data_IF_221787719774
#
_entry.id   IF_221787719774
#
_cell.length_a   1.000
_cell.length_b   1.000
_cell.length_c   1.000
_cell.angle_alpha   90.00
_cell.angle_beta   90.00
_cell.angle_gamma   90.00
#
_symmetry.space_group_name_H-M   'P 1'
#
loop_
_entity.id
_entity.type
_entity.pdbx_description
1 polymer ?
#
# COMPACT_ATOMS: atom_id res chain seq x y z
N UNK A 1 -54.58 -8.27 -34.38
CA UNK A 1 -53.16 -7.33 -34.05
C UNK A 1 -52.86 -8.37 -32.97
N UNK A 2 -52.02 -8.44 -33.03
CA UNK A 2 -51.09 -9.26 -31.90
C UNK A 2 -50.11 -8.07 -31.30
N UNK A 3 -50.17 -7.58 -30.03
CA UNK A 3 -49.33 -7.03 -29.03
C UNK A 3 -48.35 -7.88 -28.88
N UNK A 4 -46.96 -7.66 -28.81
CA UNK A 4 -45.63 -8.23 -28.92
C UNK A 4 -45.22 -7.14 -27.08
N UNK A 5 -45.22 -8.19 -26.08
CA UNK A 5 -44.79 -7.62 -25.02
C UNK A 5 -43.33 -7.90 -25.06
N UNK A 6 -42.73 -6.94 -24.48
CA UNK A 6 -41.30 -6.17 -24.59
C UNK A 6 -40.65 -6.89 -23.15
N UNK A 7 -39.71 -8.24 -23.38
CA UNK A 7 -39.19 -8.64 -22.24
C UNK A 7 -37.63 -7.55 -22.33
N UNK A 8 -37.99 -7.10 -20.78
CA UNK A 8 -36.48 -6.07 -20.49
C UNK A 8 -35.72 -7.21 -20.07
N UNK A 9 -34.49 -6.77 -20.19
CA UNK A 9 -33.29 -7.42 -20.15
C UNK A 9 -32.90 -7.42 -18.95
N UNK A 10 -32.54 -8.33 -17.82
CA UNK A 10 -31.78 -7.95 -16.58
C UNK A 10 -30.62 -7.64 -16.84
N UNK A 11 -29.83 -6.86 -15.90
CA UNK A 11 -28.69 -6.48 -15.39
C UNK A 11 -27.65 -8.06 -15.52
N UNK A 12 -26.48 -8.35 -15.99
CA UNK A 12 -25.31 -9.32 -16.17
C UNK A 12 -24.67 -8.98 -14.63
N UNK A 13 -25.00 -9.83 -14.22
CA UNK A 13 -24.44 -10.18 -12.88
C UNK A 13 -22.61 -11.02 -13.37
N UNK A 14 -21.98 -10.52 -13.44
CA UNK A 14 -20.70 -10.49 -13.71
C UNK A 14 -20.46 -10.37 -11.89
N UNK A 15 -19.21 -11.77 -11.43
CA UNK A 15 -18.48 -11.72 -10.34
C UNK A 15 -17.24 -10.91 -10.48
N UNK A 16 -16.70 -9.76 -10.25
CA UNK A 16 -15.89 -9.18 -10.93
C UNK A 16 -14.37 -10.31 -10.38
N UNK A 17 -13.50 -10.71 -11.67
CA UNK A 17 -12.61 -11.60 -11.76
C UNK A 17 -11.22 -10.55 -10.71
N UNK A 18 -11.46 -11.34 -9.51
CA UNK A 18 -10.03 -10.47 -8.28
C UNK A 18 -8.73 -10.75 -8.96
N UNK A 19 -9.14 -11.69 -9.80
CA UNK A 19 -7.20 -11.95 -10.46
C UNK A 19 -6.48 -11.39 -11.55
N UNK A 20 -6.15 -9.93 -10.94
CA UNK A 20 -5.39 -8.89 -11.49
C UNK A 20 -5.29 -7.35 -11.39
N UNK A 21 -6.51 -7.12 -10.30
CA UNK A 21 -6.65 -6.10 -9.69
C UNK A 21 -6.23 -5.70 -8.84
N UNK A 22 -5.80 -4.22 -8.03
CA UNK A 22 -5.05 -3.83 -7.49
C UNK A 22 -5.81 -3.86 -6.39
N UNK A 23 -6.28 -4.13 -5.01
CA UNK A 23 -7.28 -4.03 -4.12
C UNK A 23 -6.74 -2.60 -3.14
N UNK A 24 -8.16 -2.18 -2.93
CA UNK A 24 -7.74 -0.98 -2.22
C UNK A 24 -8.86 -1.07 -0.88
N UNK A 25 -8.19 -0.68 0.24
CA UNK A 25 -9.02 -0.93 1.42
C UNK A 25 -8.85 0.65 2.44
N UNK A 26 -9.77 0.74 3.23
CA UNK A 26 -9.39 1.68 3.87
C UNK A 26 -9.68 1.11 5.66
N UNK A 27 -9.27 1.68 6.47
CA UNK A 27 -9.51 1.81 8.44
C UNK A 27 -9.97 3.19 8.60
N UNK A 28 -10.96 3.40 8.92
CA UNK A 28 -11.38 4.28 9.61
C UNK A 28 -10.69 4.52 11.28
N UNK A 29 -9.90 5.83 11.40
CA UNK A 29 -9.86 6.35 12.35
C UNK A 29 -10.61 6.98 13.29
N UNK A 30 -10.86 7.06 14.37
CA UNK A 30 -12.08 7.91 15.06
C UNK A 30 -10.96 9.54 14.77
N UNK A 31 -9.80 10.01 15.43
CA UNK A 31 -9.54 11.15 15.48
C UNK A 31 -7.70 10.77 15.10
N UNK A 32 -7.42 11.71 14.48
CA UNK A 32 -5.82 12.11 13.78
C UNK A 32 -4.86 11.71 15.34
N UNK A 33 -5.09 11.92 16.19
CA UNK A 33 -4.10 11.63 17.59
C UNK A 33 -4.13 10.17 17.84
N UNK A 34 -5.07 9.11 17.26
CA UNK A 34 -4.90 7.70 17.07
C UNK A 34 -4.80 7.17 16.10
N UNK A 35 -4.07 7.89 15.03
CA UNK A 35 -3.72 7.43 13.87
C UNK A 35 -2.22 6.66 14.10
N UNK A 36 -1.34 7.15 14.41
CA UNK A 36 -0.11 6.35 14.94
C UNK A 36 -0.19 4.96 15.88
N UNK A 37 -1.02 5.20 16.75
CA UNK A 37 -1.30 3.66 17.09
C UNK A 37 -1.92 2.91 16.41
N UNK A 38 -2.94 3.20 15.38
CA UNK A 38 -3.94 2.36 14.43
C UNK A 38 -2.37 1.93 13.40
N UNK A 39 -1.82 2.96 12.67
CA UNK A 39 -0.39 2.10 12.19
C UNK A 39 0.42 1.29 12.64
N UNK A 40 0.71 1.30 13.91
CA UNK A 40 1.44 0.46 14.80
C UNK A 40 0.80 -1.33 14.67
N UNK A 41 -0.61 -0.75 15.03
CA UNK A 41 -1.14 -2.49 14.73
C UNK A 41 -1.45 -2.93 13.94
N UNK A 42 -1.23 -1.75 12.88
CA UNK A 42 -1.61 -2.21 11.26
C UNK A 42 -0.40 -2.71 11.38
N UNK A 43 0.80 -2.20 11.51
CA UNK A 43 1.85 -3.29 11.23
C UNK A 43 2.60 -4.30 11.93
N UNK A 44 2.08 -4.14 13.46
CA UNK A 44 1.82 -5.78 14.17
C UNK A 44 1.93 -6.58 13.41
N UNK A 45 0.61 -6.48 12.73
CA UNK A 45 0.11 -7.74 11.76
C UNK A 45 0.52 -8.22 10.42
N UNK A 46 0.54 -7.05 9.78
CA UNK A 46 1.37 -7.21 8.68
C UNK A 46 3.01 -7.53 8.58
N UNK A 47 3.41 -5.93 9.46
CA UNK A 47 5.01 -6.38 9.63
C UNK A 47 5.83 -7.53 9.93
N UNK A 48 4.82 -8.09 10.44
CA UNK A 48 5.63 -9.49 11.03
C UNK A 48 5.76 -10.77 10.26
N UNK A 49 5.18 -10.63 8.77
CA UNK A 49 5.03 -11.35 7.73
C UNK A 49 6.95 -11.38 7.01
N UNK A 50 7.25 -12.43 7.01
CA UNK A 50 8.88 -12.49 6.40
C UNK A 50 9.54 -12.05 5.37
N UNK A 51 9.49 -10.66 5.25
CA UNK A 51 10.39 -10.21 4.14
C UNK A 51 9.54 -9.09 3.38
N UNK A 52 7.89 -8.91 3.84
CA UNK A 52 7.30 -8.29 3.43
C UNK A 52 7.28 -6.60 3.10
N UNK A 53 7.50 -6.11 1.41
CA UNK A 53 7.85 -5.17 1.10
C UNK A 53 6.53 -4.33 1.08
N UNK A 54 6.49 -3.51 1.99
CA UNK A 54 5.82 -2.13 2.56
C UNK A 54 6.48 -0.59 2.04
N UNK A 55 5.34 0.20 1.74
CA UNK A 55 5.26 1.62 1.42
C UNK A 55 4.75 2.20 2.45
N UNK A 56 5.22 3.41 3.01
CA UNK A 56 3.86 4.33 3.94
C UNK A 56 4.30 5.68 2.69
N UNK A 57 3.12 6.42 2.41
CA UNK A 57 3.55 7.60 2.80
C UNK A 57 2.72 8.66 2.78
N UNK A 58 3.61 9.53 3.37
CA UNK A 58 3.35 10.58 4.35
C UNK A 58 3.00 12.10 3.39
N UNK A 59 2.43 13.12 3.75
CA UNK A 59 2.40 14.34 2.82
C UNK A 59 3.50 15.38 3.53
N UNK A 60 3.71 14.97 4.53
CA UNK A 60 4.84 15.84 4.97
C UNK A 60 5.82 15.50 5.74
N UNK A 61 7.57 16.23 5.54
CA UNK A 61 8.66 15.61 6.65
C UNK A 61 8.05 15.39 8.06
N UNK A 62 7.58 15.94 8.61
CA UNK A 62 7.35 15.84 9.94
C UNK A 62 6.45 14.71 10.52
N UNK A 63 5.70 14.55 9.46
CA UNK A 63 4.61 13.20 9.87
C UNK A 63 5.76 12.04 9.44
N UNK A 64 6.68 11.92 8.25
CA UNK A 64 7.21 10.94 8.13
C UNK A 64 8.54 10.66 9.22
N UNK A 65 9.25 11.80 10.00
CA UNK A 65 9.60 11.88 10.66
C UNK A 65 9.16 11.23 12.44
N UNK A 66 8.03 11.64 12.52
CA UNK A 66 7.42 10.72 13.22
C UNK A 66 6.98 9.35 12.90
N UNK A 67 6.82 8.74 11.80
CA UNK A 67 6.74 7.43 11.70
C UNK A 67 7.67 6.68 11.72
N UNK A 68 8.86 7.27 11.04
CA UNK A 68 10.38 6.70 11.67
C UNK A 68 10.51 6.70 12.64
N UNK A 69 10.19 7.32 13.64
CA UNK A 69 10.29 7.63 14.96
C UNK A 69 10.09 6.31 15.95
N UNK A 70 8.86 6.01 15.38
CA UNK A 70 7.33 4.79 15.64
C UNK A 70 8.35 3.48 15.15
N UNK A 71 8.55 3.50 13.87
CA UNK A 71 8.99 2.43 13.15
C UNK A 71 10.38 1.62 13.97
N UNK A 72 10.93 2.69 14.35
CA UNK A 72 12.23 2.52 14.79
C UNK A 72 12.58 1.44 15.86
N UNK A 73 10.75 1.52 16.88
CA UNK A 73 11.10 0.77 17.63
C UNK A 73 10.40 -0.79 17.21
N UNK A 74 10.04 -1.34 16.39
CA UNK A 74 9.61 -2.13 15.97
C UNK A 74 10.57 -3.25 15.82
N UNK A 75 11.25 -4.47 16.08
CA UNK A 75 12.20 -5.50 15.84
C UNK A 75 12.04 -6.25 14.85
N UNK A 76 10.91 -6.02 14.27
CA UNK A 76 10.31 -7.10 12.96
C UNK A 76 10.10 -6.40 11.43
N UNK A 77 10.57 -5.05 11.77
CA UNK A 77 10.55 -4.23 10.65
C UNK A 77 11.76 -3.34 9.93
N UNK A 78 12.46 -3.86 9.11
CA UNK A 78 13.68 -2.80 8.65
C UNK A 78 13.02 -1.95 7.80
N UNK A 79 13.64 -0.49 8.02
CA UNK A 79 12.85 0.78 6.93
C UNK A 79 13.90 1.32 6.41
N UNK A 80 13.55 2.42 5.61
CA UNK A 80 14.25 3.59 5.02
C UNK A 80 13.37 4.42 4.71
N UNK A 81 13.97 5.77 5.14
CA UNK A 81 12.90 6.95 4.78
C UNK A 81 13.60 7.76 3.37
N UNK A 82 12.86 8.09 2.67
CA UNK A 82 13.13 8.91 1.56
C UNK A 82 12.49 10.09 1.55
N UNK A 83 13.81 11.05 1.18
CA UNK A 83 13.30 12.65 1.50
C UNK A 83 14.12 13.64 0.81
N UNK A 84 13.44 14.76 0.40
CA UNK A 84 14.05 15.59 -0.17
C UNK A 84 15.56 15.63 -0.69
N UNK A 85 15.96 15.72 0.62
CA UNK A 85 17.63 16.00 1.16
C UNK A 85 18.58 14.97 0.24
N UNK A 86 17.94 13.71 0.05
CA UNK A 86 18.62 12.45 0.08
C UNK A 86 19.19 12.79 -1.48
N UNK A 87 20.42 12.24 -2.21
CA UNK A 87 21.03 12.44 -2.75
C UNK A 87 20.44 11.84 -4.19
N UNK A 88 20.24 11.77 -5.20
CA UNK A 88 19.91 11.26 -6.26
C UNK A 88 20.12 9.67 -6.50
N UNK A 89 21.51 9.56 -6.56
CA UNK A 89 22.24 8.23 -6.53
C UNK A 89 22.00 7.79 -5.39
N UNK A 90 21.77 7.76 -4.71
CA UNK A 90 21.45 7.33 -2.74
C UNK A 90 19.97 6.73 -2.72
N UNK A 91 19.14 7.30 -3.54
CA UNK A 91 17.75 7.47 -3.65
C UNK A 91 17.72 6.15 -4.85
N UNK A 92 18.52 6.32 -6.11
CA UNK A 92 18.65 5.17 -6.63
C UNK A 92 18.91 3.63 -5.91
N UNK A 93 20.00 4.00 -5.51
CA UNK A 93 20.50 2.34 -4.64
C UNK A 93 19.31 1.90 -3.53
N UNK A 94 18.59 2.80 -2.49
CA UNK A 94 17.32 2.16 -2.08
C UNK A 94 16.32 1.62 -2.85
N UNK A 95 15.84 2.59 -4.16
CA UNK A 95 14.97 2.04 -4.79
C UNK A 95 15.15 0.71 -5.33
N UNK A 96 16.03 0.65 -6.02
CA UNK A 96 16.82 -0.84 -6.24
C UNK A 96 16.93 -1.76 -5.57
N UNK A 97 17.38 -1.83 -4.54
CA UNK A 97 17.82 -2.32 -3.20
C UNK A 97 15.73 -3.09 -2.67
N UNK A 98 15.44 -2.04 -2.84
CA UNK A 98 13.86 -2.29 -2.33
C UNK A 98 13.17 -3.39 -3.56
N UNK A 99 13.40 -2.92 -5.07
CA UNK A 99 12.51 -3.89 -6.02
C UNK A 99 13.36 -5.21 -5.72
N UNK A 100 14.66 -5.27 -5.42
CA UNK A 100 15.36 -6.84 -5.13
C UNK A 100 14.57 -7.59 -4.57
N UNK A 101 13.82 -6.66 -3.03
CA UNK A 101 13.31 -7.44 -1.93
C UNK A 101 12.00 -7.89 -1.79
N UNK A 102 11.33 -7.33 -2.67
CA UNK A 102 9.73 -7.55 -3.42
C UNK A 102 9.88 -8.55 -4.45
N UNK A 103 11.13 -8.73 -5.50
CA UNK A 103 11.51 -9.62 -6.04
C UNK A 103 11.68 -11.09 -5.78
N UNK A 104 11.98 -11.45 -4.35
CA UNK A 104 12.68 -12.48 -3.27
C UNK A 104 11.49 -12.76 -2.50
N UNK A 105 10.66 -12.03 -2.33
CA UNK A 105 9.56 -11.94 -1.54
C UNK A 105 8.58 -12.68 -2.33
N UNK A 106 8.53 -12.24 -3.98
CA UNK A 106 7.43 -12.70 -4.67
C UNK A 106 7.97 -14.32 -4.89
N UNK A 107 8.79 -14.50 -5.59
CA UNK A 107 9.48 -16.32 -5.15
C UNK A 107 9.39 -16.87 -4.35
N UNK A 108 9.47 -16.56 -3.23
CA UNK A 108 9.59 -17.29 -2.01
C UNK A 108 8.18 -17.90 -1.98
N UNK A 109 6.88 -16.33 -1.74
CA UNK A 109 5.34 -16.64 -1.57
C UNK A 109 4.96 -18.27 -2.97
N UNK A 110 5.72 -18.33 -4.09
CA UNK A 110 5.49 -19.17 -4.78
C UNK A 110 5.84 -20.84 -4.61
N UNK A 111 7.19 -20.52 -3.29
CA UNK A 111 7.77 -21.96 -2.79
C UNK A 111 7.70 -22.58 -1.54
N UNK A 112 7.32 -22.07 -0.55
CA UNK A 112 6.50 -22.26 0.58
C UNK A 112 5.68 -23.43 0.51
N UNK A 113 6.08 -24.88 0.45
CA UNK A 113 5.70 -25.87 1.23
C UNK A 113 7.49 -25.93 1.57
N UNK A 114 7.80 -26.32 2.78
CA UNK A 114 8.12 -26.91 4.08
C UNK A 114 10.04 -26.17 3.42
N UNK A 115 10.38 -25.49 4.90
CA UNK A 115 11.38 -26.62 5.45
C UNK A 115 12.47 -25.25 6.55
N UNK A 116 12.47 -25.65 7.71
CA UNK A 116 13.13 -24.79 8.82
C UNK A 116 14.66 -24.43 7.86
N UNK A 117 15.10 -23.63 7.78
CA UNK A 117 16.84 -23.02 8.05
C UNK A 117 17.00 -22.12 8.61
N UNK A 118 17.79 -22.12 9.76
CA UNK A 118 18.03 -20.96 10.68
C UNK A 118 19.19 -20.30 9.56
N UNK A 119 19.39 -19.21 9.19
CA UNK A 119 20.19 -17.99 8.60
C UNK A 119 19.44 -16.50 8.33
N UNK A 120 20.42 -15.79 9.09
CA UNK A 120 20.25 -14.81 9.01
C UNK A 120 18.81 -13.86 9.90
N UNK A 121 19.48 -12.95 10.99
CA UNK A 121 18.06 -12.34 11.72
C UNK A 121 17.83 -11.51 11.13
N UNK A 122 18.21 -10.96 9.93
CA UNK A 122 17.55 -9.68 9.32
C UNK A 122 16.68 -10.15 7.98
N UNK A 123 16.83 -11.33 7.44
CA UNK A 123 16.23 -12.11 6.65
C UNK A 123 14.91 -12.31 6.52
N UNK A 124 14.52 -12.34 7.83
CA UNK A 124 13.39 -12.71 8.52
C UNK A 124 12.25 -11.03 8.69
N UNK A 125 12.63 -10.03 8.58
CA UNK A 125 12.21 -8.70 8.66
C UNK A 125 11.55 -7.99 7.46
N UNK A 126 10.33 -7.31 7.71
CA UNK A 126 10.05 -7.22 6.93
C UNK A 126 10.52 -5.63 6.63
N UNK A 127 10.59 -5.56 5.09
CA UNK A 127 10.98 -4.37 4.12
C UNK A 127 10.28 -3.24 4.12
N UNK A 128 10.30 -1.72 4.34
CA UNK A 128 9.65 -0.80 4.23
C UNK A 128 10.42 0.32 3.97
N UNK A 129 9.88 1.28 3.09
CA UNK A 129 10.23 2.71 2.33
C UNK A 129 8.92 3.81 3.18
N UNK A 130 9.43 4.43 4.17
CA UNK A 130 8.32 5.69 4.35
C UNK A 130 9.19 6.79 3.58
N UNK A 131 7.85 7.27 2.42
CA UNK A 131 8.21 8.22 2.10
C UNK A 131 7.26 9.04 1.82
N UNK A 132 7.64 10.67 1.02
CA UNK A 132 6.40 11.96 0.64
C UNK A 132 6.36 11.89 -1.00
N UNK A 133 5.14 12.33 -1.03
CA UNK A 133 5.04 12.41 -2.23
C UNK A 133 6.01 13.30 -3.55
N UNK A 134 7.10 13.62 -3.46
CA UNK A 134 8.39 14.87 -3.45
C UNK A 134 9.35 13.84 -4.34
N UNK A 135 9.61 12.81 -3.28
CA UNK A 135 10.20 11.00 -3.71
C UNK A 135 10.14 10.21 -4.10
N UNK A 136 8.79 10.23 -4.70
CA UNK A 136 8.22 9.33 -5.91
C UNK A 136 9.04 9.22 -6.81
N UNK A 137 9.11 7.99 -7.56
CA UNK A 137 9.24 8.11 -8.81
C UNK A 137 8.60 8.38 -9.68
N UNK A 138 9.53 9.51 -10.36
CA UNK A 138 8.98 10.38 -11.65
C UNK A 138 8.61 9.66 -12.83
N UNK A 139 7.63 8.66 -12.79
CA UNK A 139 6.78 7.56 -14.25
C UNK A 139 7.36 8.23 -15.85
N UNK A 140 6.91 9.28 -15.77
CA UNK A 140 6.86 10.22 -17.12
C UNK A 140 8.34 10.23 -17.19
N UNK A 141 9.62 10.39 -16.33
CA UNK A 141 11.47 10.67 -16.66
C UNK A 141 11.79 9.38 -17.00
N UNK A 142 10.90 8.13 -16.96
CA UNK A 142 11.50 6.64 -17.45
C UNK A 142 11.89 6.09 -15.59
N UNK A 143 11.95 6.20 -14.67
CA UNK A 143 11.93 5.58 -13.74
C UNK A 143 11.06 4.74 -13.34
N UNK A 144 11.78 3.46 -12.64
CA UNK A 144 10.83 2.24 -12.73
C UNK A 144 9.99 2.45 -11.30
N UNK A 145 8.70 1.45 -11.11
CA UNK A 145 8.34 2.06 -10.05
C UNK A 145 8.99 0.92 -9.00
N UNK A 146 8.52 1.58 -7.89
CA UNK A 146 9.03 0.60 -6.19
C UNK A 146 8.64 -1.00 -5.99
N UNK A 147 6.81 -1.07 -6.58
CA UNK A 147 6.00 -2.41 -6.65
C UNK A 147 6.26 -3.27 -5.67
N UNK A 148 5.67 -1.89 -4.32
CA UNK A 148 5.25 -2.58 -3.36
C UNK A 148 4.19 -3.54 -3.44
N UNK A 149 4.41 -4.73 -2.11
CA UNK A 149 3.43 -5.55 -2.08
C UNK A 149 2.24 -4.95 -1.40
N UNK A 150 2.02 -3.69 -0.26
CA UNK A 150 1.69 -2.89 0.46
C UNK A 150 1.97 -2.05 0.18
N UNK A 151 0.87 -1.03 -0.23
CA UNK A 151 0.89 0.60 -0.02
C UNK A 151 0.23 1.17 0.94
N UNK A 152 0.67 2.38 2.33
CA UNK A 152 -0.20 2.63 3.32
C UNK A 152 0.24 3.86 3.12
N UNK A 153 -1.36 4.91 2.94
CA UNK A 153 -1.64 5.80 2.70
C UNK A 153 -2.20 6.48 4.28
N UNK A 154 -0.61 6.84 4.83
CA UNK A 154 -0.83 7.08 6.40
C UNK A 154 -1.80 8.20 6.15
N UNK A 155 -1.52 9.35 5.31
CA UNK A 155 -2.63 10.44 5.25
C UNK A 155 -3.14 10.27 3.93
N UNK A 156 -4.03 10.14 3.91
CA UNK A 156 -4.88 10.23 2.87
C UNK A 156 -4.83 11.73 1.61
N UNK A 157 -4.68 11.38 0.24
CA UNK A 157 -4.24 11.90 -0.85
C UNK A 157 -5.49 12.81 -0.69
N UNK A 158 -5.75 14.54 -0.49
CA UNK A 158 -6.71 14.98 -1.21
C UNK A 158 -6.98 14.93 -2.51
N UNK A 159 -6.42 14.91 -3.46
CA UNK A 159 -6.42 14.97 -4.76
C UNK A 159 -6.15 13.69 -5.27
N UNK A 160 -7.05 13.36 -6.28
CA UNK A 160 -7.19 11.84 -7.27
C UNK A 160 -5.73 11.35 -7.73
N UNK A 161 -5.61 13.15 -8.47
CA UNK A 161 -4.22 12.60 -9.20
C UNK A 161 -2.99 11.95 -7.91
N UNK A 162 -2.96 12.58 -6.85
CA UNK A 162 -1.94 12.50 -5.65
C UNK A 162 -1.95 10.93 -5.79
N UNK A 163 -3.07 10.34 -5.45
CA UNK A 163 -3.93 8.96 -4.76
C UNK A 163 -3.26 8.55 -5.92
N UNK A 164 -3.35 8.23 -7.19
CA UNK A 164 -3.29 7.45 -8.56
C UNK A 164 -2.18 7.56 -8.71
N UNK A 165 -1.04 8.65 -8.20
CA UNK A 165 0.92 8.92 -8.78
C UNK A 165 1.33 7.89 -7.72
N UNK A 166 0.42 7.96 -6.42
CA UNK A 166 1.34 6.99 -5.20
C UNK A 166 1.21 5.35 -5.92
N UNK A 167 -0.32 5.29 -6.13
CA UNK A 167 -0.96 3.73 -6.53
C UNK A 167 0.65 3.32 -7.82
N UNK A 168 0.40 4.19 -8.91
CA UNK A 168 1.30 3.73 -9.80
C UNK A 168 2.50 3.91 -9.29
N UNK A 169 3.17 4.65 -9.02
CA UNK A 169 4.67 4.57 -8.60
C UNK A 169 5.04 3.77 -7.19
N UNK A 170 4.17 3.01 -6.54
CA UNK A 170 4.77 2.23 -5.48
C UNK A 170 4.33 1.17 -4.91
N UNK A 171 2.92 0.76 -6.31
CA UNK A 171 2.02 -0.55 -5.87
C UNK A 171 2.08 -1.11 -6.78
N UNK A 172 2.70 -2.61 -6.72
CA UNK A 172 2.82 -3.86 -7.65
C UNK A 172 1.48 -4.47 -7.91
N UNK A 173 0.83 -4.97 -9.31
CA UNK A 173 0.15 -5.12 -10.19
C UNK A 173 -1.00 -5.94 -8.79
N UNK A 174 -0.31 -6.91 -8.13
CA UNK A 174 -1.14 -7.88 -7.49
C UNK A 174 -1.50 -6.83 -5.67
N UNK A 175 -1.01 -6.06 -5.32
CA UNK A 175 -0.55 -5.26 -4.84
C UNK A 175 -2.09 -4.54 -4.15
N UNK A 176 -1.67 -4.50 -2.57
CA UNK A 176 -2.80 -3.93 -1.69
C UNK A 176 -2.56 -2.36 -1.40
N UNK A 177 -3.48 -1.47 -1.07
CA UNK A 177 -3.92 -0.25 -0.86
C UNK A 177 -4.48 -0.17 0.60
N UNK A 178 -3.76 0.41 1.39
CA UNK A 178 -4.63 0.32 3.00
C UNK A 178 -4.90 2.32 3.30
N UNK A 179 -5.28 2.91 3.52
CA UNK A 179 -6.06 4.23 3.39
C UNK A 179 -6.35 4.51 5.12
N UNK A 180 -5.46 5.17 5.66
CA UNK A 180 -5.89 6.00 6.84
C UNK A 180 -6.86 6.71 7.03
N UNK A 181 -7.85 6.89 7.59
CA UNK A 181 -9.17 7.82 7.29
C UNK A 181 -9.51 8.30 8.11
N UNK A 182 -9.44 9.95 8.21
CA UNK A 182 -10.19 9.96 9.90
C UNK A 182 -11.68 10.36 9.67
N UNK A 183 -12.06 10.57 10.40
CA UNK A 183 -13.80 10.70 10.59
C UNK A 183 -14.26 12.10 9.46
N UNK A 184 -13.32 12.74 9.76
CA UNK A 184 -13.52 14.35 8.43
C UNK A 184 -13.62 13.98 7.17
N UNK A 185 -12.30 13.09 6.72
CA UNK A 185 -12.00 12.69 5.57
C UNK A 185 -12.78 11.55 4.36
N UNK A 186 -14.36 10.93 5.14
CA UNK A 186 -15.07 10.39 4.58
C UNK A 186 -15.77 10.62 2.76
N UNK A 187 -15.60 12.28 3.19
CA UNK A 187 -16.25 12.87 2.08
C UNK A 187 -14.94 12.79 0.46
N UNK A 188 -13.58 13.30 1.14
CA UNK A 188 -12.64 12.92 0.32
C UNK A 188 -12.52 11.73 -0.39
N UNK A 189 -12.11 10.40 0.56
CA UNK A 189 -12.13 8.84 0.34
C UNK A 189 -13.52 8.37 -0.88
N UNK A 190 -14.80 9.18 -0.66
CA UNK A 190 -15.64 8.98 -1.61
C UNK A 190 -15.31 9.52 -2.53
N UNK A 191 -14.91 10.61 -3.01
CA UNK A 191 -15.00 11.65 -4.34
C UNK A 191 -13.62 10.96 -4.71
N UNK A 192 -12.72 10.38 -4.56
CA UNK A 192 -11.41 9.63 -4.83
C UNK A 192 -12.12 8.27 -5.64
N UNK A 193 -12.76 7.97 -5.05
CA UNK A 193 -13.85 6.37 -5.14
C UNK A 193 -14.43 6.60 -6.54
N UNK A 194 -15.08 7.57 -6.47
CA UNK A 194 -15.99 7.84 -7.78
C UNK A 194 -15.43 8.67 -8.69
N UNK A 195 -14.05 9.46 -8.43
CA UNK A 195 -13.77 9.71 -9.88
C UNK A 195 -12.75 8.99 -10.50
N UNK A 196 -12.45 8.12 -9.90
CA UNK A 196 -10.99 7.06 -9.98
C UNK A 196 -11.76 5.54 -10.70
N UNK A 197 -12.97 5.64 -10.57
CA UNK A 197 -13.93 4.59 -10.51
C UNK A 197 -13.04 3.47 -10.29
N UNK A 198 -12.53 3.56 -8.87
CA UNK A 198 -12.51 2.10 -8.15
C UNK A 198 -13.15 2.02 -6.95
N UNK A 199 -12.51 0.88 -6.52
CA UNK A 199 -13.93 0.33 -5.26
C UNK A 199 -12.89 0.20 -3.83
N UNK A 200 -13.35 0.81 -2.96
CA UNK A 200 -12.45 1.04 -2.10
C UNK A 200 -12.89 0.09 -0.76
N UNK A 201 -12.60 -0.80 -0.15
CA UNK A 201 -13.57 -1.50 0.97
C UNK A 201 -13.14 -1.29 2.37
N UNK A 202 -13.78 -1.29 3.35
CA UNK A 202 -13.85 -1.57 4.74
C UNK A 202 -12.95 -2.18 4.80
N UNK A 203 -11.49 -2.21 5.72
CA UNK A 203 -10.40 -3.22 5.62
C UNK A 203 -10.93 -4.45 6.24
N UNK A 204 -11.15 -5.66 6.17
CA UNK A 204 -11.62 -7.11 6.55
C UNK A 204 -10.10 -7.11 8.21
N UNK A 205 -11.12 -7.84 9.20
CA UNK A 205 -10.89 -8.09 10.66
C UNK A 205 -9.94 -9.00 10.38
N UNK A 206 -9.38 -10.06 9.57
CA UNK A 206 -8.30 -10.83 8.93
C UNK A 206 -7.48 -10.26 7.87
N UNK A 207 -6.71 -8.89 8.19
CA UNK A 207 -5.94 -8.58 7.41
C UNK A 207 -4.97 -9.87 6.65
N UNK A 208 -4.73 -10.85 7.50
CA UNK A 208 -4.08 -11.99 6.78
C UNK A 208 -4.59 -12.52 5.26
N UNK A 209 -5.88 -12.28 5.37
CA UNK A 209 -6.27 -13.27 3.86
C UNK A 209 -5.84 -12.19 2.58
N UNK A 210 -5.88 -10.88 3.24
CA UNK A 210 -5.69 -9.87 2.24
C UNK A 210 -4.49 -9.42 1.55
N UNK A 211 -3.43 -9.96 2.45
CA UNK A 211 -2.07 -9.81 2.00
C UNK A 211 -1.34 -11.33 1.32
#
# INVERSE_FOLDING_TARGET
MAIDAVEAPSPPSHPPSYFGQQRHFYVAVDRLQFKMETLVDLLGVAGRRPGLPMVVCCSSRDELDAVCSTVSNLPYISFVPLYSDLAESERAIVLEKFRQATTNWSQNVSVQSGDDSESGKDEQKSHMVIVTDVCLPHLSSGESPISARVLINYELPTKKETYMRRTASCLAADGIVINMVVGGEVVILKHIEDSSSLVIAEMPINISEIL
#
